data_IF_080807607520
#
_entry.id   IF_080807607520
#
_cell.length_a   1.000
_cell.length_b   1.000
_cell.length_c   1.000
_cell.angle_alpha   90.00
_cell.angle_beta   90.00
_cell.angle_gamma   90.00
#
_symmetry.space_group_name_H-M   'P 1'
#
loop_
_entity.id
_entity.type
_entity.pdbx_description
1 polymer ?
#
# COMPACT_ATOMS: atom_id res chain seq x y z
N UNK A 1 0.25 -11.85 -7.38
CA UNK A 1 -0.54 -11.14 -6.56
C UNK A 1 -0.19 -9.76 -5.62
N UNK A 2 0.29 -10.42 -4.32
CA UNK A 2 0.58 -9.72 -3.48
C UNK A 2 1.74 -8.60 -3.74
N UNK A 3 2.57 -8.70 -4.55
CA UNK A 3 3.35 -7.78 -4.96
C UNK A 3 2.99 -6.24 -6.13
N UNK A 4 1.91 -6.79 -6.71
CA UNK A 4 0.90 -6.15 -7.41
C UNK A 4 0.29 -5.02 -6.63
N UNK A 5 -0.76 -5.39 -5.84
CA UNK A 5 -1.26 -4.57 -4.86
C UNK A 5 -0.67 -3.57 -4.03
N UNK A 6 0.96 -4.40 -3.63
CA UNK A 6 1.70 -3.66 -2.94
C UNK A 6 2.38 -2.30 -4.01
N UNK A 7 2.13 -2.51 -5.24
CA UNK A 7 2.86 -1.38 -5.94
C UNK A 7 1.61 -0.20 -6.08
N UNK A 8 0.66 -0.75 -6.47
CA UNK A 8 -0.61 0.05 -6.68
C UNK A 8 -1.14 1.17 -4.96
N UNK A 9 -0.77 0.39 -4.01
CA UNK A 9 -1.00 0.78 -2.74
C UNK A 9 0.26 2.12 -2.58
N UNK A 10 1.55 1.32 -3.23
CA UNK A 10 2.57 2.73 -3.27
C UNK A 10 2.76 3.40 -3.65
N UNK A 11 2.52 3.61 -5.33
CA UNK A 11 2.18 4.26 -6.35
C UNK A 11 1.15 5.53 -5.45
N UNK A 12 -0.03 4.97 -4.86
CA UNK A 12 -1.00 5.79 -4.35
C UNK A 12 -0.99 6.54 -2.87
N UNK A 13 -0.01 5.82 -2.08
CA UNK A 13 0.66 6.80 -0.98
C UNK A 13 1.57 7.85 -1.87
N UNK A 14 2.35 7.26 -2.76
CA UNK A 14 3.21 7.99 -2.96
C UNK A 14 2.26 9.50 -3.56
N UNK A 15 1.37 9.38 -4.48
CA UNK A 15 0.82 10.07 -4.67
C UNK A 15 0.33 11.27 -3.65
N UNK A 16 -0.38 10.63 -2.40
CA UNK A 16 -1.15 11.82 -1.78
C UNK A 16 0.11 12.08 -0.54
N UNK A 17 1.18 11.50 -0.46
CA UNK A 17 1.96 12.18 0.78
C UNK A 17 3.83 11.98 0.73
N UNK A 18 3.69 11.74 -0.72
CA UNK A 18 5.42 11.52 -0.85
C UNK A 18 6.10 12.69 -0.92
N UNK A 19 5.44 14.11 -0.85
CA UNK A 19 6.17 14.98 -0.36
C UNK A 19 6.34 15.97 1.13
N UNK A 20 6.06 14.57 2.13
CA UNK A 20 6.17 14.21 3.40
C UNK A 20 6.84 13.33 3.32
N UNK A 21 7.15 12.28 2.72
CA UNK A 21 8.14 10.81 3.53
C UNK A 21 8.46 10.02 2.06
N UNK A 22 9.61 9.66 2.12
CA UNK A 22 10.22 9.16 0.91
C UNK A 22 9.98 7.41 0.86
N UNK A 23 9.38 6.45 -0.36
CA UNK A 23 9.05 5.23 -0.39
C UNK A 23 10.19 4.41 -0.25
N UNK A 24 9.93 3.62 0.61
CA UNK A 24 11.52 2.62 1.04
C UNK A 24 11.25 1.08 0.02
N UNK A 25 10.42 1.30 -0.35
CA UNK A 25 10.50 -0.15 -1.58
C UNK A 25 9.69 -1.16 -1.10
N UNK A 26 9.05 -1.82 -1.57
CA UNK A 26 8.03 -3.29 -1.22
C UNK A 26 9.27 -4.43 -1.11
N UNK A 27 9.39 -4.98 -0.02
CA UNK A 27 10.42 -5.81 0.46
C UNK A 27 9.16 -7.17 0.76
N UNK A 28 9.74 -8.56 0.22
CA UNK A 28 9.01 -9.69 0.23
C UNK A 28 9.42 -10.21 1.39
N UNK A 29 8.74 -10.36 2.51
CA UNK A 29 9.04 -11.16 4.05
C UNK A 29 7.69 -11.62 4.38
N UNK A 30 8.11 -12.80 5.37
CA UNK A 30 7.12 -14.08 5.59
C UNK A 30 6.61 -13.69 7.27
N UNK A 31 6.16 -12.15 7.36
CA UNK A 31 5.48 -12.01 8.50
C UNK A 31 4.08 -12.84 8.31
N UNK A 32 3.90 -12.91 9.89
CA UNK A 32 2.58 -13.85 10.06
C UNK A 32 1.07 -13.51 9.12
N UNK A 33 1.05 -12.22 9.16
CA UNK A 33 -0.34 -11.48 8.87
C UNK A 33 -0.01 -11.49 7.38
N UNK A 34 1.00 -12.12 6.97
CA UNK A 34 1.12 -12.54 5.09
C UNK A 34 1.19 -13.40 4.86
N UNK A 35 2.17 -14.35 4.97
CA UNK A 35 2.37 -15.87 4.98
C UNK A 35 1.76 -16.92 4.33
N UNK A 36 0.15 -16.63 5.38
CA UNK A 36 -0.41 -17.83 5.11
C UNK A 36 -2.24 -17.51 4.88
N UNK A 37 -1.63 -15.86 4.02
CA UNK A 37 -3.03 -15.61 3.65
C UNK A 37 -4.06 -16.21 2.45
N UNK A 38 -4.97 -16.23 1.94
CA UNK A 38 -5.53 -17.18 0.55
C UNK A 38 -5.81 -16.51 -0.09
N UNK A 39 -5.69 -15.22 -0.34
CA UNK A 39 -6.03 -14.10 -1.02
C UNK A 39 -4.68 -12.67 -0.52
N UNK A 40 -4.94 -12.42 -2.03
CA UNK A 40 -3.39 -10.56 -1.56
C UNK A 40 -3.49 -9.94 -0.28
N UNK A 41 -2.11 -10.22 -0.16
CA UNK A 41 -2.05 -10.14 1.46
C UNK A 41 -0.44 -9.07 1.36
N UNK A 42 -0.81 -7.68 2.47
CA UNK A 42 0.44 -6.82 2.51
C UNK A 42 0.39 -5.93 4.06
N UNK A 43 1.63 -5.84 4.03
CA UNK A 43 1.81 -4.81 5.53
C UNK A 43 2.09 -3.61 5.13
N UNK A 44 1.71 -2.81 5.50
CA UNK A 44 2.17 -0.81 5.16
C UNK A 44 2.70 -0.41 6.40
N UNK A 45 3.84 -0.09 6.53
CA UNK A 45 4.52 0.65 7.25
C UNK A 45 4.85 2.36 6.92
N UNK A 46 3.54 2.64 7.59
CA UNK A 46 3.49 4.15 6.98
C UNK A 46 4.40 5.75 7.65
N UNK A 47 5.52 4.75 8.83
CA UNK A 47 6.37 5.72 9.16
C UNK A 47 7.06 5.54 10.53
N UNK A 48 8.00 5.90 10.84
CA UNK A 48 8.40 5.19 12.02
C UNK A 48 8.58 6.61 13.08
N UNK A 49 7.80 6.09 14.14
CA UNK A 49 7.43 6.38 15.62
C UNK A 49 8.87 7.64 15.88
N UNK A 50 9.82 6.30 16.12
CA UNK A 50 11.06 6.61 16.64
C UNK A 50 12.05 8.31 15.80
N UNK A 51 10.89 8.40 14.62
CA UNK A 51 11.97 9.46 13.55
C UNK A 51 10.52 10.98 14.57
N UNK A 52 11.68 11.69 14.69
CA UNK A 52 10.39 13.12 15.41
C UNK A 52 9.60 13.87 14.13
N UNK A 53 10.72 13.68 12.93
CA UNK A 53 9.15 14.45 11.84
C UNK A 53 8.32 13.37 11.31
N UNK A 54 8.57 12.10 11.07
CA UNK A 54 7.60 10.85 10.95
C UNK A 54 6.58 11.40 12.14
N UNK A 55 7.00 10.77 13.60
CA UNK A 55 5.77 10.66 14.07
C UNK A 55 4.89 11.69 14.38
N UNK A 56 5.70 13.28 14.38
CA UNK A 56 4.58 14.12 13.72
C UNK A 56 3.62 14.13 13.00
N UNK A 57 4.07 13.92 11.63
CA UNK A 57 3.37 13.89 10.38
C UNK A 57 2.07 11.82 10.95
N UNK A 58 2.34 11.36 11.35
CA UNK A 58 1.75 10.30 11.80
C UNK A 58 0.59 10.45 13.02
N UNK A 59 1.14 11.78 13.44
CA UNK A 59 -0.13 12.40 14.47
C UNK A 59 -0.67 13.01 14.08
N UNK A 60 -0.62 13.84 12.90
CA UNK A 60 -1.78 14.52 12.01
C UNK A 60 -2.60 13.90 11.82
N UNK A 61 -4.14 14.68 11.78
CA UNK A 61 -5.16 13.53 10.93
C UNK A 61 -5.61 14.10 9.70
N UNK A 62 -4.96 15.36 9.37
CA UNK A 62 -4.78 15.33 7.53
C UNK A 62 -3.75 14.60 7.06
N UNK A 63 -2.61 14.27 7.57
CA UNK A 63 -1.73 13.08 7.05
C UNK A 63 -2.48 11.86 6.39
N UNK A 64 -3.15 11.31 8.21
CA UNK A 64 -3.72 10.16 7.93
C UNK A 64 -4.65 10.25 6.88
N UNK A 65 -5.72 11.33 6.60
CA UNK A 65 -6.57 11.23 5.75
C UNK A 65 -6.08 11.41 4.17
N UNK A 66 -4.94 11.81 4.31
CA UNK A 66 -4.48 11.76 2.34
C UNK A 66 -3.79 10.07 2.43
N UNK A 67 -2.78 9.39 3.43
CA UNK A 67 -2.40 8.26 3.73
C UNK A 67 -3.59 6.62 3.72
N UNK A 68 -4.61 7.37 4.15
CA UNK A 68 -5.54 6.45 3.60
C UNK A 68 -6.20 6.53 2.47
N UNK A 69 -6.34 7.96 2.10
CA UNK A 69 -6.91 8.01 0.09
C UNK A 69 -6.09 7.63 -0.25
N UNK A 70 -4.68 7.61 -0.31
CA UNK A 70 -3.39 6.72 -0.90
C UNK A 70 -3.66 5.38 -1.21
N UNK A 71 -3.93 4.95 0.26
CA UNK A 71 -4.01 3.35 0.29
C UNK A 71 -5.77 3.39 -0.54
N UNK A 72 -6.61 3.79 0.14
CA UNK A 72 -7.98 3.06 -0.97
C UNK A 72 -8.01 3.57 -2.54
N UNK A 73 -7.16 4.62 -3.16
CA UNK A 73 -7.17 4.70 -4.15
C UNK A 73 -6.35 3.53 -4.82
N UNK A 74 -5.37 3.05 -4.05
CA UNK A 74 -4.11 2.12 -5.03
C UNK A 74 -5.07 0.77 -4.54
N UNK A 75 -5.92 0.14 -3.72
CA UNK A 75 -6.57 -1.61 -3.53
C UNK A 75 -7.98 -0.54 -4.50
N UNK A 76 -8.40 0.37 -4.78
CA UNK A 76 -9.30 0.49 -6.32
C UNK A 76 -8.85 0.20 -7.86
N UNK A 77 -7.43 0.64 -7.57
CA UNK A 77 -6.57 0.99 -8.76
C UNK A 77 -6.63 -0.41 -9.14
N UNK A 78 -5.89 -1.65 -7.84
CA UNK A 78 -5.93 -2.85 -8.43
C UNK A 78 -6.95 -3.53 -8.79
N UNK A 79 -8.40 -3.41 -7.87
CA UNK A 79 -9.65 -4.49 -8.16
C UNK A 79 -9.72 -3.96 -9.53
N UNK A 80 -9.82 -2.65 -9.72
CA UNK A 80 -9.89 -2.37 -11.31
C UNK A 80 -9.51 -2.81 -12.27
N UNK A 81 -7.84 -3.25 -12.27
CA UNK A 81 -6.95 -3.85 -12.88
C UNK A 81 -7.25 -5.14 -13.09
N UNK A 82 -7.13 -6.26 -11.44
CA UNK A 82 -7.53 -7.54 -11.84
C UNK A 82 -8.79 -7.52 -12.21
N UNK A 83 -9.73 -6.83 -12.15
CA UNK A 83 -11.30 -7.46 -13.21
C UNK A 83 -10.93 -6.73 -14.50
N UNK A 84 -10.56 -6.54 -15.10
CA UNK A 84 -10.41 -5.88 -16.66
C UNK A 84 -8.74 -6.96 -17.38
N UNK A 85 -8.48 -7.51 -15.97
CA UNK A 85 -7.67 -8.65 -16.51
C UNK A 85 -8.62 -10.18 -17.10
N UNK A 86 -9.70 -10.33 -16.57
CA UNK A 86 -10.27 -11.75 -16.55
C UNK A 86 -9.85 -12.58 -15.32
N UNK A 87 -9.31 -11.86 -14.56
CA UNK A 87 -8.63 -12.58 -13.08
C UNK A 87 -7.65 -13.74 -13.96
N UNK A 88 -6.94 -14.29 -14.65
CA UNK A 88 -6.41 -14.95 -15.15
C UNK A 88 -7.25 -16.04 -16.06
N UNK A 89 -8.43 -16.19 -15.90
CA UNK A 89 -9.39 -17.28 -16.41
C UNK A 89 -9.28 -17.34 -18.02
N UNK A 90 -8.80 -16.18 -18.63
CA UNK A 90 -8.82 -16.48 -20.15
C UNK A 90 -7.32 -16.94 -20.75
N UNK A 91 -6.82 -17.89 -19.97
CA UNK A 91 -6.30 -19.34 -20.71
C UNK A 91 -6.58 -20.60 -20.60
N UNK A 92 -7.75 -20.81 -21.62
CA UNK A 92 -7.56 -21.73 -22.62
C UNK A 92 -8.64 -21.43 -24.01
#
# INVERSE_FOLDING_TARGET
ESILIAKFIMDGLQAQIGDRTKPRGIKAEEWFVVRNANMPSVLIELGFLTNYAEAQNLSSTLYLQKASLGIYNGISDFITHFERSRGFTSSK
#
